data_IF_507155390893
#
_entry.id   IF_507155390893
#
_cell.length_a   1.000
_cell.length_b   1.000
_cell.length_c   1.000
_cell.angle_alpha   90.00
_cell.angle_beta   90.00
_cell.angle_gamma   90.00
#
_symmetry.space_group_name_H-M   'P 1'
#
loop_
_entity.id
_entity.type
_entity.pdbx_description
1 polymer ?
#
# COMPACT_ATOMS: atom_id res chain seq x y z
N UNK A 1 12.40 -6.34 -21.50
CA UNK A 1 12.03 -6.06 -20.05
C UNK A 1 11.26 -4.78 -20.39
N UNK A 2 12.36 -3.58 -20.46
CA UNK A 2 11.97 -2.03 -20.54
C UNK A 2 11.33 -1.53 -21.63
N UNK A 3 10.72 -2.43 -22.66
CA UNK A 3 10.39 -1.99 -24.13
C UNK A 3 8.94 -2.39 -23.62
N UNK A 4 8.48 -3.41 -23.28
CA UNK A 4 7.42 -3.86 -22.78
C UNK A 4 6.30 -3.01 -21.67
N UNK A 5 7.44 -2.94 -20.32
CA UNK A 5 7.09 -1.66 -19.37
C UNK A 5 6.19 -0.63 -19.65
N UNK A 6 7.11 -0.07 -20.53
CA UNK A 6 7.22 1.19 -20.95
C UNK A 6 6.24 1.59 -22.36
N UNK A 7 5.38 0.52 -22.83
CA UNK A 7 4.47 0.41 -23.72
C UNK A 7 3.23 -0.05 -23.16
N UNK A 8 3.38 -0.54 -21.76
CA UNK A 8 1.97 -0.54 -20.78
C UNK A 8 1.74 0.41 -19.47
N UNK A 9 2.78 0.96 -19.24
CA UNK A 9 3.02 1.44 -17.78
C UNK A 9 3.05 3.17 -18.12
N UNK A 10 2.46 4.08 -17.52
CA UNK A 10 1.49 4.22 -16.96
C UNK A 10 -0.01 3.84 -17.99
N UNK A 11 -1.00 3.33 -17.48
CA UNK A 11 -2.25 2.68 -18.04
C UNK A 11 -3.28 3.77 -17.78
N UNK A 12 -2.94 5.13 -17.27
CA UNK A 12 -4.11 6.07 -16.64
C UNK A 12 -4.55 6.02 -15.36
N UNK A 13 -4.47 7.20 -14.93
CA UNK A 13 -5.53 7.85 -13.79
C UNK A 13 -6.01 8.66 -14.02
N UNK A 14 -6.94 9.45 -13.06
CA UNK A 14 -7.97 10.59 -13.15
C UNK A 14 -6.95 11.76 -12.15
N UNK A 15 -7.24 13.02 -12.97
CA UNK A 15 -5.97 14.33 -12.27
C UNK A 15 -7.07 13.94 -10.58
N UNK A 16 -7.88 13.85 -10.14
CA UNK A 16 -8.53 13.80 -8.78
C UNK A 16 -7.70 12.79 -8.06
N UNK A 17 -6.99 11.53 -8.13
CA UNK A 17 -6.61 10.45 -8.03
C UNK A 17 -5.18 10.85 -7.47
N UNK A 18 -4.09 11.93 -8.68
CA UNK A 18 -3.02 12.77 -8.22
C UNK A 18 -3.28 13.75 -7.15
N UNK A 19 -4.20 14.34 -6.85
CA UNK A 19 -4.77 15.25 -6.19
C UNK A 19 -4.76 14.86 -4.65
N UNK A 20 -5.69 13.70 -4.78
CA UNK A 20 -5.89 13.12 -3.62
C UNK A 20 -4.75 12.28 -2.54
N UNK A 21 -3.18 11.84 -3.52
CA UNK A 21 -2.10 11.46 -2.61
C UNK A 21 -1.47 12.31 -2.37
N UNK A 22 -1.59 13.91 -3.12
CA UNK A 22 -0.88 14.92 -2.34
C UNK A 22 -1.57 15.59 -1.29
N UNK A 23 -2.92 15.44 -1.05
CA UNK A 23 -3.66 15.68 -0.12
C UNK A 23 -2.82 14.45 1.28
N UNK A 24 -3.06 13.02 0.99
CA UNK A 24 -2.79 12.32 1.79
C UNK A 24 -1.01 12.68 2.15
N UNK A 25 -0.25 13.00 1.08
CA UNK A 25 1.01 13.57 1.91
C UNK A 25 0.63 14.94 2.51
N UNK A 26 0.38 15.58 2.51
CA UNK A 26 0.11 16.67 3.20
C UNK A 26 -0.54 16.46 4.45
N UNK A 27 -1.55 15.77 4.59
CA UNK A 27 -2.10 15.72 5.62
C UNK A 27 -1.75 14.32 6.92
N UNK A 28 -0.84 13.46 6.34
CA UNK A 28 -0.59 12.55 7.05
C UNK A 28 -1.04 11.74 7.74
N UNK A 29 -2.66 11.98 6.89
CA UNK A 29 -3.96 10.71 7.76
C UNK A 29 -4.09 9.92 6.40
N UNK A 30 -4.54 8.67 7.00
CA UNK A 30 -5.43 7.42 5.92
C UNK A 30 -6.93 8.17 5.82
N UNK A 31 -7.30 9.11 4.63
CA UNK A 31 -8.62 9.62 4.84
C UNK A 31 -9.16 9.72 3.30
N UNK A 32 -10.26 9.59 3.21
CA UNK A 32 -11.12 9.62 1.90
C UNK A 32 -10.27 11.36 1.33
N UNK A 33 -11.04 11.50 0.10
CA UNK A 33 -10.75 12.52 -0.79
C UNK A 33 -11.09 14.06 0.08
N UNK A 34 -10.22 15.59 0.32
CA UNK A 34 -10.87 16.52 0.67
C UNK A 34 -11.08 17.01 0.02
N UNK A 35 -12.76 17.40 -0.40
CA UNK A 35 -13.50 18.20 -1.24
C UNK A 35 -14.14 19.60 -1.10
N UNK A 36 -13.35 19.56 0.29
CA UNK A 36 -13.42 21.22 0.88
C UNK A 36 -14.59 21.24 2.06
N UNK A 37 -14.58 22.24 2.67
CA UNK A 37 -15.20 22.04 3.95
C UNK A 37 -16.48 21.76 3.37
N UNK A 38 -17.48 22.64 2.64
CA UNK A 38 -19.05 22.97 2.32
C UNK A 38 -19.77 21.38 1.73
N UNK A 39 -18.46 20.92 0.64
CA UNK A 39 -18.87 19.48 -0.05
C UNK A 39 -18.61 18.65 1.06
N UNK A 40 -17.42 18.12 1.59
CA UNK A 40 -16.98 17.34 2.67
C UNK A 40 -18.81 17.14 3.66
N UNK A 41 -19.03 18.27 4.27
CA UNK A 41 -20.26 18.20 5.13
C UNK A 41 -21.23 17.69 4.33
N UNK A 42 -21.38 17.78 2.72
CA UNK A 42 -22.56 17.14 2.08
C UNK A 42 -22.04 15.50 2.22
N UNK A 43 -21.37 15.37 1.78
CA UNK A 43 -20.13 13.83 1.42
C UNK A 43 -20.07 12.87 2.92
N UNK A 44 -19.83 13.95 3.72
CA UNK A 44 -19.08 13.11 5.27
C UNK A 44 -20.04 13.76 6.43
N UNK A 45 -20.67 14.71 6.01
CA UNK A 45 -21.39 15.35 7.86
C UNK A 45 -20.95 16.20 8.65
N UNK A 46 -19.77 16.05 7.81
CA UNK A 46 -18.47 16.60 8.82
C UNK A 46 -17.74 18.22 7.54
N UNK A 47 -16.87 18.64 8.44
CA UNK A 47 -16.31 19.93 7.02
C UNK A 47 -14.83 18.97 6.81
N UNK A 48 -14.45 18.30 7.16
CA UNK A 48 -12.97 17.46 7.44
C UNK A 48 -13.23 16.28 6.74
N UNK A 49 -12.47 15.75 5.89
CA UNK A 49 -12.65 14.27 5.78
C UNK A 49 -12.36 13.51 7.11
N UNK A 50 -13.13 12.42 7.39
CA UNK A 50 -12.51 11.52 8.50
C UNK A 50 -11.79 10.25 8.26
N UNK A 51 -11.08 10.24 9.15
CA UNK A 51 -10.00 8.87 8.84
C UNK A 51 -10.69 7.31 8.85
N UNK A 52 -9.92 6.78 7.67
CA UNK A 52 -10.48 5.28 7.50
C UNK A 52 -9.76 4.31 8.70
N UNK A 53 -11.03 4.05 9.68
CA UNK A 53 -10.52 3.06 10.82
C UNK A 53 -10.03 1.85 10.63
N UNK A 54 -8.50 1.39 10.49
CA UNK A 54 -8.14 0.34 10.12
C UNK A 54 -8.54 -1.08 11.21
N UNK A 55 -9.26 -0.73 12.38
CA UNK A 55 -9.54 -1.73 13.26
C UNK A 55 -10.34 -2.49 12.63
N UNK A 56 -11.54 -1.69 11.41
CA UNK A 56 -12.62 -2.62 10.60
C UNK A 56 -11.82 -3.07 9.65
N UNK A 57 -10.37 -3.60 9.57
CA UNK A 57 -9.96 -4.82 8.65
C UNK A 57 -9.78 -6.15 9.62
N UNK A 58 -10.95 -6.69 9.49
CA UNK A 58 -11.01 -8.23 9.98
C UNK A 58 -10.02 -9.29 9.25
N UNK A 59 -9.51 -8.78 7.76
CA UNK A 59 -8.89 -10.14 7.31
C UNK A 59 -7.31 -10.45 7.90
N UNK A 60 -7.00 -11.46 8.04
CA UNK A 60 -5.14 -11.66 8.33
C UNK A 60 -4.09 -10.87 6.89
N UNK A 61 -3.87 -10.13 7.28
CA UNK A 61 -2.55 -9.75 6.35
C UNK A 61 -1.16 -9.86 6.87
N UNK A 62 -0.97 -10.46 5.82
CA UNK A 62 0.49 -10.22 5.22
C UNK A 62 1.58 -9.13 4.51
N UNK A 63 2.42 -8.29 5.07
CA UNK A 63 3.26 -7.20 4.65
C UNK A 63 4.58 -7.50 4.33
N UNK A 64 4.13 -7.06 2.81
CA UNK A 64 5.66 -7.52 2.44
C UNK A 64 5.96 -5.85 2.01
N UNK A 65 7.29 -5.83 2.39
CA UNK A 65 8.09 -4.70 1.94
C UNK A 65 9.47 -4.71 1.97
N UNK A 66 10.42 -3.51 1.40
CA UNK A 66 11.78 -3.19 1.20
C UNK A 66 11.97 -1.77 2.29
N UNK A 67 13.54 -1.83 2.45
CA UNK A 67 13.82 -0.57 2.64
C UNK A 67 14.20 0.70 1.64
N UNK A 68 14.37 0.34 0.18
CA UNK A 68 14.89 1.46 -0.49
C UNK A 68 13.29 1.46 -1.00
N UNK A 69 12.40 2.00 -0.71
CA UNK A 69 10.79 1.78 -1.52
C UNK A 69 10.82 3.05 -0.84
N UNK A 70 10.17 4.13 -2.09
CA UNK A 70 9.94 5.78 -1.87
C UNK A 70 8.41 6.00 -1.80
N UNK A 71 8.19 5.24 -2.22
CA UNK A 71 6.01 5.55 -2.07
C UNK A 71 5.65 4.19 -1.17
N UNK A 72 6.28 3.29 -0.33
CA UNK A 72 6.15 2.52 0.52
C UNK A 72 6.92 2.43 1.49
N UNK A 73 7.36 3.47 2.05
CA UNK A 73 8.37 4.00 3.09
C UNK A 73 8.39 2.61 4.36
N UNK A 74 9.36 2.31 4.76
CA UNK A 74 9.57 1.02 5.45
C UNK A 74 8.75 1.76 6.93
N UNK A 75 9.36 3.00 6.91
CA UNK A 75 9.02 3.42 8.42
C UNK A 75 6.83 3.73 8.69
N UNK A 76 6.06 3.85 7.26
CA UNK A 76 5.01 4.00 6.96
C UNK A 76 4.45 2.49 6.96
N UNK A 77 5.17 1.46 6.46
CA UNK A 77 4.83 0.42 6.85
C UNK A 77 4.53 -0.28 8.03
N UNK A 78 5.68 0.05 8.95
CA UNK A 78 5.94 -0.06 10.21
C UNK A 78 4.41 0.86 10.95
N UNK A 79 4.28 1.51 10.55
CA UNK A 79 3.23 2.61 11.23
C UNK A 79 1.96 1.75 10.91
N UNK A 80 1.31 1.32 9.70
CA UNK A 80 0.29 0.68 9.41
C UNK A 80 0.07 -1.06 9.77
N UNK A 81 1.43 -1.68 10.08
CA UNK A 81 1.66 -2.76 11.10
C UNK A 81 1.29 -2.80 12.30
N UNK A 82 1.84 -1.65 13.21
CA UNK A 82 1.06 -1.18 14.78
C UNK A 82 -0.21 -1.00 14.70
N UNK A 83 -0.74 -0.49 13.47
CA UNK A 83 -2.42 -0.14 13.64
C UNK A 83 -3.45 -1.17 13.12
N UNK A 84 -2.69 -2.54 12.20
CA UNK A 84 -4.00 -3.52 11.88
C UNK A 84 -4.12 -4.75 13.30
N UNK A 85 -5.35 -4.89 13.39
CA UNK A 85 -5.61 -5.88 14.22
C UNK A 85 -4.75 -7.55 13.82
N UNK A 86 -5.60 -7.71 12.85
CA UNK A 86 -4.97 -9.04 11.81
C UNK A 86 -3.99 -9.08 11.17
N UNK A 87 -2.78 -9.30 11.63
CA UNK A 87 -1.51 -9.31 11.01
C UNK A 87 -0.91 -11.11 11.10
N UNK A 88 -0.67 -11.52 10.19
CA UNK A 88 0.30 -12.35 9.84
C UNK A 88 1.77 -12.39 10.40
N UNK A 89 2.26 -11.63 9.89
CA UNK A 89 3.57 -10.92 9.92
C UNK A 89 4.00 -9.69 9.28
N UNK A 90 4.87 -9.43 9.05
CA UNK A 90 5.85 -8.63 8.41
C UNK A 90 6.87 -8.65 8.05
N UNK A 91 7.71 -8.87 6.60
CA UNK A 91 8.86 -9.81 5.53
C UNK A 91 9.23 -8.72 5.24
N UNK A 92 10.45 -8.22 5.68
CA UNK A 92 11.40 -7.64 4.79
C UNK A 92 12.20 -8.36 3.39
N UNK A 93 12.21 -7.64 2.53
CA UNK A 93 12.85 -7.89 1.62
C UNK A 93 14.44 -8.26 1.48
N UNK A 94 14.94 -8.73 2.27
CA UNK A 94 16.49 -9.07 2.64
C UNK A 94 17.42 -8.39 1.14
N UNK A 95 17.46 -7.16 0.57
CA UNK A 95 18.02 -6.60 -0.33
C UNK A 95 17.87 -5.61 -0.40
N UNK A 96 18.76 -4.63 -0.14
CA UNK A 96 18.88 -3.34 -0.14
C UNK A 96 18.17 -2.39 -0.93
N UNK A 97 18.99 -2.93 -2.67
CA UNK A 97 18.35 -2.36 -3.73
C UNK A 97 16.81 -2.34 -3.58
N UNK A 98 16.42 -3.62 -3.32
CA UNK A 98 14.59 -3.96 -4.03
C UNK A 98 13.97 -2.51 -3.54
N UNK A 99 13.19 -1.96 -4.34
CA UNK A 99 12.27 -0.79 -4.72
C UNK A 99 10.85 -1.32 -5.01
N UNK A 100 9.84 -0.46 -4.95
CA UNK A 100 8.58 -0.31 -5.02
C UNK A 100 8.51 -0.88 -6.64
N UNK A 101 9.25 -1.44 -7.71
CA UNK A 101 8.43 -1.64 -8.63
C UNK A 101 8.91 -3.09 -9.19
N UNK A 102 10.16 -3.20 -7.79
CA UNK A 102 10.92 -4.74 -7.94
C UNK A 102 9.83 -5.84 -7.34
N UNK A 103 8.93 -5.28 -6.75
CA UNK A 103 7.48 -6.06 -6.59
C UNK A 103 6.93 -6.96 -7.55
N UNK A 104 7.07 -5.90 -8.47
CA UNK A 104 6.50 -6.79 -9.36
C UNK A 104 7.70 -7.06 -11.16
N UNK A 105 8.47 -6.06 -11.02
CA UNK A 105 9.55 -6.69 -12.20
C UNK A 105 10.84 -7.34 -12.00
N UNK A 106 11.14 -7.38 -10.57
CA UNK A 106 12.72 -7.66 -10.37
C UNK A 106 12.54 -9.11 -11.01
N UNK A 107 13.63 -9.59 -11.54
CA UNK A 107 14.35 -10.44 -11.95
C UNK A 107 14.36 -11.98 -10.67
N UNK A 108 14.44 -11.44 -9.80
CA UNK A 108 14.82 -12.17 -8.14
C UNK A 108 13.36 -12.04 -7.64
N UNK A 109 12.42 -11.28 -7.74
CA UNK A 109 11.17 -11.23 -6.73
C UNK A 109 10.35 -12.55 -6.96
N UNK A 110 10.93 -13.73 -7.47
CA UNK A 110 9.87 -14.67 -7.03
C UNK A 110 10.92 -15.66 -6.07
N UNK A 111 12.25 -15.26 -6.00
CA UNK A 111 12.81 -15.90 -5.05
C UNK A 111 12.49 -15.31 -3.37
N UNK A 112 12.83 -13.84 -3.50
CA UNK A 112 12.71 -12.73 -2.32
C UNK A 112 11.23 -12.53 -1.94
N UNK A 113 10.37 -12.69 -3.14
CA UNK A 113 8.78 -12.30 -2.22
C UNK A 113 8.16 -13.45 -2.74
N UNK A 114 7.85 -14.27 -4.02
CA UNK A 114 6.86 -14.62 -4.27
C UNK A 114 6.48 -16.12 -3.78
N UNK A 115 7.71 -16.77 -3.25
CA UNK A 115 8.34 -18.37 -2.97
C UNK A 115 7.32 -17.85 -1.25
N UNK A 116 7.43 -16.93 -0.85
CA UNK A 116 7.16 -16.67 0.62
C UNK A 116 5.57 -16.36 0.63
N UNK A 117 5.14 -15.70 -0.20
CA UNK A 117 3.41 -15.27 -0.61
C UNK A 117 2.76 -17.14 -1.17
N UNK A 118 3.29 -17.83 -1.71
CA UNK A 118 3.07 -18.78 -2.07
C UNK A 118 2.53 -19.67 -0.52
N UNK A 119 4.01 -19.59 0.03
CA UNK A 119 4.28 -20.41 1.46
C UNK A 119 3.14 -20.11 2.49
N UNK A 120 3.04 -18.80 2.39
CA UNK A 120 1.84 -18.13 3.47
C UNK A 120 0.43 -19.03 2.87
N UNK A 121 0.27 -18.55 1.22
CA UNK A 121 -1.15 -19.28 0.99
C UNK A 121 -1.57 -20.58 1.04
N UNK A 122 -0.45 -21.46 1.19
CA UNK A 122 -0.70 -22.61 1.42
C UNK A 122 -0.62 -23.04 2.64
N UNK A 123 -0.68 -22.24 3.69
CA UNK A 123 -0.80 -22.69 5.31
C UNK A 123 -1.92 -22.22 5.85
N UNK A 124 -2.19 -21.05 4.79
CA UNK A 124 -3.36 -20.59 4.99
C UNK A 124 -5.00 -21.56 4.32
N UNK A 125 -4.96 -21.74 3.27
CA UNK A 125 -5.32 -22.45 2.81
C UNK A 125 -5.77 -24.42 3.38
N UNK A 126 -5.16 -24.93 4.11
CA UNK A 126 -5.22 -26.03 4.43
C UNK A 126 -5.34 -25.99 5.70
N UNK A 127 -5.64 -24.94 6.76
CA UNK A 127 -6.03 -24.41 7.95
C UNK A 127 -7.85 -24.77 7.83
#
# INVERSE_FOLDING_TARGET
>A
MLPVILGHTPAGTSTRTLVHYAQLIRSGRFEPYDFGPRMNMKCYNQSTPPEYDLTNIAVPIALHYSDNDWLAGHLDVKNLSVRLQQKIGMFRVSLPSFNHVDFMWAKDAPKLVYSKILKALKQYVNK
#
